data_IF_508755336274
#
_entry.id   IF_508755336274
#
_cell.length_a   1.000
_cell.length_b   1.000
_cell.length_c   1.000
_cell.angle_alpha   90.00
_cell.angle_beta   90.00
_cell.angle_gamma   90.00
#
_symmetry.space_group_name_H-M   'P 1'
#
loop_
_entity.id
_entity.type
_entity.pdbx_description
1 polymer ?
#
# COMPACT_ATOMS: atom_id res chain seq x y z
N UNK A 1 -13.86 6.21 0.73
CA UNK A 1 -12.73 5.15 0.00
C UNK A 1 -11.68 5.05 1.35
N UNK A 2 -11.99 4.06 1.64
CA UNK A 2 -10.89 3.30 2.79
C UNK A 2 -9.80 3.06 2.01
N UNK A 3 -8.24 3.38 2.55
CA UNK A 3 -7.15 3.26 2.10
C UNK A 3 -6.91 2.11 1.31
N UNK A 4 -6.89 0.88 2.23
CA UNK A 4 -6.74 -0.17 1.06
C UNK A 4 -7.36 -0.57 -0.08
N UNK A 5 -8.79 0.16 -0.37
CA UNK A 5 -9.76 -0.08 -1.67
C UNK A 5 -8.52 1.10 -2.62
N UNK A 6 -8.20 1.97 -2.03
CA UNK A 6 -7.09 3.08 -3.09
C UNK A 6 -6.48 2.78 -3.56
N UNK A 7 -5.52 1.93 -2.49
CA UNK A 7 -4.15 1.13 -3.01
C UNK A 7 -4.21 0.26 -3.82
N UNK A 8 -5.44 -1.05 -3.93
CA UNK A 8 -5.92 -1.89 -5.10
C UNK A 8 -6.28 -0.67 -6.41
N UNK A 9 -7.15 0.32 -6.67
CA UNK A 9 -7.50 0.88 -7.29
C UNK A 9 -6.22 1.49 -8.16
N UNK A 10 -5.18 2.36 -7.13
CA UNK A 10 -4.26 2.91 -7.81
C UNK A 10 -3.59 1.65 -8.75
N UNK A 11 -2.78 0.25 -7.98
CA UNK A 11 -1.99 -0.57 -8.58
C UNK A 11 -2.84 -0.93 -10.19
N UNK A 12 -4.58 -0.99 -10.24
CA UNK A 12 -5.55 -1.01 -11.46
C UNK A 12 -5.05 -0.48 -12.07
N UNK A 13 -5.32 1.21 -11.84
CA UNK A 13 -4.70 2.02 -12.94
C UNK A 13 -3.39 2.14 -13.56
N UNK A 14 -2.26 1.70 -12.70
CA UNK A 14 -1.28 1.65 -12.88
C UNK A 14 -1.02 0.18 -14.15
N UNK A 15 -1.86 -0.47 -13.90
CA UNK A 15 -1.59 -1.89 -14.53
C UNK A 15 -2.49 -1.54 -16.71
N UNK A 16 -3.27 -0.79 -16.59
CA UNK A 16 -3.76 0.13 -17.27
C UNK A 16 -2.89 0.86 -18.27
N UNK A 17 -2.08 1.91 -17.45
CA UNK A 17 -0.62 2.59 -18.10
C UNK A 17 0.42 1.59 -18.66
N UNK A 18 0.50 0.47 -17.88
CA UNK A 18 1.69 -0.35 -18.08
C UNK A 18 1.09 -0.89 -19.55
N UNK A 19 -0.40 -1.40 -19.69
CA UNK A 19 -0.83 -1.74 -20.92
C UNK A 19 -1.19 -0.80 -22.21
N UNK A 20 -1.04 0.45 -21.93
CA UNK A 20 -0.93 1.43 -23.00
C UNK A 20 -2.74 1.59 -22.68
N UNK A 21 -3.42 1.29 -22.32
CA UNK A 21 -5.05 1.22 -21.74
C UNK A 21 -5.15 2.75 -21.24
N UNK A 22 -6.27 3.44 -21.35
CA UNK A 22 -6.55 4.58 -20.85
C UNK A 22 -7.09 4.08 -18.89
N UNK A 23 -6.04 5.62 -18.65
CA UNK A 23 -6.55 4.80 -17.02
C UNK A 23 -7.09 6.03 -15.95
N UNK A 24 -7.07 6.39 -15.23
CA UNK A 24 -7.64 7.27 -14.64
C UNK A 24 -6.49 7.95 -13.32
N UNK A 25 -5.88 9.22 -13.92
CA UNK A 25 -4.86 9.49 -13.75
C UNK A 25 -4.96 10.30 -12.10
N UNK A 26 -6.70 10.51 -12.31
CA UNK A 26 -6.93 11.08 -10.56
C UNK A 26 -6.89 9.87 -9.49
N UNK A 27 -7.15 8.74 -9.80
CA UNK A 27 -6.83 7.70 -8.81
C UNK A 27 -5.59 7.69 -7.87
N UNK A 28 -4.60 7.54 -9.52
CA UNK A 28 -3.23 8.04 -9.19
C UNK A 28 -3.00 8.82 -8.32
N UNK A 29 -3.32 10.07 -8.33
CA UNK A 29 -3.08 11.19 -7.82
C UNK A 29 -3.50 11.37 -6.31
N UNK A 30 -4.71 10.67 -6.08
CA UNK A 30 -5.18 10.41 -4.69
C UNK A 30 -4.85 9.75 -4.29
N UNK A 31 -4.14 8.73 -4.67
CA UNK A 31 -3.02 7.87 -3.91
C UNK A 31 -1.61 7.91 -3.27
N UNK A 32 -0.99 9.26 -4.06
CA UNK A 32 -0.19 9.89 -3.95
C UNK A 32 -0.55 11.24 -2.66
N UNK A 33 -1.56 11.30 -2.94
CA UNK A 33 -2.03 12.75 -2.03
C UNK A 33 -2.44 11.93 -0.18
N UNK A 34 -2.99 10.87 -0.78
CA UNK A 34 -3.56 10.20 0.47
C UNK A 34 -1.94 9.60 1.52
N UNK A 35 -0.94 9.64 0.72
CA UNK A 35 0.49 9.16 1.53
C UNK A 35 0.93 10.41 2.11
N UNK A 36 0.79 11.87 1.12
CA UNK A 36 1.17 13.05 1.75
C UNK A 36 0.49 13.13 2.95
N UNK A 37 -0.73 13.26 2.72
CA UNK A 37 -1.89 13.70 3.77
C UNK A 37 -2.59 13.35 4.13
N UNK A 38 -3.60 12.48 5.32
CA UNK A 38 -4.62 11.64 4.44
C UNK A 38 -5.75 13.13 5.10
N UNK A 39 -7.22 12.69 4.27
CA UNK A 39 -7.96 13.86 4.57
C UNK A 39 -8.59 14.45 5.85
N UNK A 40 -8.37 15.46 5.57
CA UNK A 40 -8.82 16.88 7.48
C UNK A 40 -10.23 16.44 7.84
N UNK A 41 -10.01 15.37 8.49
CA UNK A 41 -11.96 15.37 8.80
C UNK A 41 -12.10 13.59 9.50
N UNK A 42 -11.55 14.10 10.73
CA UNK A 42 -11.71 12.68 11.74
C UNK A 42 -11.08 11.36 11.83
N UNK A 43 -9.55 12.05 12.73
CA UNK A 43 -8.85 10.93 12.58
C UNK A 43 -8.37 10.17 11.50
N UNK A 44 -7.62 10.21 10.71
CA UNK A 44 -6.35 9.71 9.61
C UNK A 44 -4.91 9.86 9.57
N UNK A 45 -4.21 8.90 10.10
CA UNK A 45 -2.54 9.23 11.14
C UNK A 45 -1.98 8.99 9.53
N UNK A 46 -1.33 10.18 9.14
CA UNK A 46 -0.76 10.52 7.96
C UNK A 46 0.56 9.51 8.20
N UNK A 47 0.42 8.67 6.94
CA UNK A 47 1.98 7.73 6.68
C UNK A 47 3.46 8.30 7.04
N UNK A 48 3.08 9.91 6.32
CA UNK A 48 4.42 10.24 6.98
C UNK A 48 4.41 10.66 8.14
N UNK A 49 3.54 10.74 9.32
CA UNK A 49 3.44 11.04 10.64
C UNK A 49 4.17 9.77 11.10
N UNK A 50 5.78 9.23 10.43
CA UNK A 50 5.85 7.62 10.85
C UNK A 50 6.13 7.77 12.30
N UNK A 51 6.92 8.95 12.70
CA UNK A 51 7.32 8.89 14.17
C UNK A 51 6.08 9.22 15.00
N UNK A 52 4.81 9.30 14.85
CA UNK A 52 3.93 9.66 15.41
C UNK A 52 3.18 8.29 15.77
N UNK A 53 3.67 7.48 14.57
CA UNK A 53 2.51 6.40 14.57
C UNK A 53 3.68 4.94 13.73
N UNK A 54 4.16 4.10 14.93
CA UNK A 54 4.86 2.90 14.51
C UNK A 54 4.30 1.83 13.76
N UNK A 55 2.83 1.80 14.00
CA UNK A 55 2.19 1.05 12.95
C UNK A 55 2.40 1.27 11.58
N UNK A 56 2.03 2.56 11.41
CA UNK A 56 2.37 2.74 9.89
C UNK A 56 3.83 2.65 9.18
N UNK A 57 5.24 2.40 10.01
CA UNK A 57 6.29 2.42 9.70
C UNK A 57 6.05 0.62 9.37
N UNK A 58 5.44 -0.09 10.55
CA UNK A 58 5.71 -1.19 10.41
C UNK A 58 5.19 -1.84 8.98
N UNK A 59 4.38 -1.17 8.55
CA UNK A 59 2.97 -1.52 7.35
C UNK A 59 3.90 -1.61 6.37
N UNK A 60 4.12 0.02 6.38
CA UNK A 60 5.16 0.35 4.92
C UNK A 60 6.32 -0.40 4.91
N UNK A 61 7.04 -0.59 6.12
CA UNK A 61 8.27 -1.53 5.74
C UNK A 61 7.84 -2.74 5.43
N UNK A 62 7.09 -3.26 5.51
CA UNK A 62 6.14 -5.12 5.50
C UNK A 62 6.05 -4.86 3.86
N UNK A 63 5.50 -3.86 3.49
CA UNK A 63 4.87 -3.44 1.93
C UNK A 63 6.22 -3.58 0.99
N UNK A 64 7.38 -2.95 1.46
CA UNK A 64 8.55 -2.69 1.22
C UNK A 64 9.64 -3.83 0.78
N UNK A 65 9.28 -4.39 2.02
CA UNK A 65 9.75 -5.93 2.15
C UNK A 65 9.70 -6.70 1.14
N UNK A 66 8.56 -6.75 0.63
CA UNK A 66 7.58 -8.04 -0.25
C UNK A 66 7.41 -7.45 -1.50
N UNK A 67 8.05 -5.99 -1.69
CA UNK A 67 8.47 -5.62 -3.03
C UNK A 67 9.89 -5.57 -3.86
N UNK A 68 10.64 -5.08 -2.67
CA UNK A 68 12.16 -4.96 -2.99
C UNK A 68 12.85 -6.22 -2.09
N UNK A 69 12.63 -7.36 -1.19
CA UNK A 69 13.40 -7.77 -0.94
C UNK A 69 14.35 -7.08 0.55
N UNK A 70 14.14 -5.93 0.45
CA UNK A 70 15.29 -5.19 1.68
C UNK A 70 13.78 -4.70 2.66
N UNK A 71 14.45 -4.43 3.94
CA UNK A 71 13.92 -4.16 5.06
C UNK A 71 14.59 -2.96 5.51
N UNK A 72 14.15 -1.70 5.27
CA UNK A 72 14.31 -0.43 5.27
C UNK A 72 14.67 -0.11 6.96
N UNK A 73 16.15 -0.50 7.41
CA UNK A 73 15.88 -0.18 9.05
C UNK A 73 16.07 0.82 9.95
N UNK A 74 16.41 2.08 8.94
CA UNK A 74 16.16 3.58 9.16
C UNK A 74 14.98 4.24 8.89
N UNK A 75 14.51 5.07 9.59
CA UNK A 75 13.38 5.84 9.83
C UNK A 75 13.35 6.89 8.68
N UNK A 76 14.67 7.33 8.41
CA UNK A 76 15.18 8.69 7.34
C UNK A 76 14.88 8.02 6.02
N UNK A 77 15.48 6.89 6.02
CA UNK A 77 15.60 5.88 4.34
C UNK A 77 14.02 5.67 4.02
N UNK A 78 13.29 4.67 5.37
CA UNK A 78 12.18 4.79 5.43
C UNK A 78 10.86 6.17 4.14
N UNK A 79 11.32 7.63 5.13
CA UNK A 79 10.93 8.42 5.08
C UNK A 79 11.30 9.10 3.30
N UNK A 80 12.02 8.69 3.13
CA UNK A 80 12.97 8.86 1.74
C UNK A 80 12.29 8.25 0.89
N UNK A 81 12.31 7.13 1.09
CA UNK A 81 11.47 6.00 -0.02
C UNK A 81 10.05 6.20 -0.08
N UNK A 82 9.34 6.75 0.52
CA UNK A 82 7.98 7.20 0.62
C UNK A 82 7.83 8.24 -0.22
N UNK A 83 8.56 9.41 0.08
CA UNK A 83 8.72 10.95 -1.06
C UNK A 83 9.13 10.62 -2.19
N UNK A 84 10.08 9.96 -2.35
CA UNK A 84 10.39 8.94 -3.55
C UNK A 84 8.88 7.72 -4.41
N UNK A 85 8.28 7.68 -4.06
CA UNK A 85 7.55 6.80 -4.24
C UNK A 85 5.94 8.10 -4.66
N UNK A 86 6.14 8.81 -3.71
CA UNK A 86 5.39 10.01 -4.17
C UNK A 86 5.30 10.95 -5.23
N UNK A 87 6.43 11.46 -5.15
CA UNK A 87 7.06 12.09 -6.68
C UNK A 87 6.64 11.09 -7.68
N UNK A 88 7.11 9.89 -7.55
CA UNK A 88 6.63 9.28 -9.07
C UNK A 88 4.85 9.08 -9.26
N UNK A 89 4.53 9.19 -8.21
CA UNK A 89 3.00 9.03 -8.35
C UNK A 89 2.24 10.01 -9.10
N UNK A 90 2.85 11.20 -8.80
CA UNK A 90 2.69 12.68 -8.96
C UNK A 90 3.03 12.67 -10.66
N UNK A 91 4.23 11.96 -10.57
CA UNK A 91 4.83 12.40 -12.09
C UNK A 91 4.13 11.52 -12.97
N UNK A 92 3.31 10.34 -12.54
CA UNK A 92 2.78 9.20 -13.82
C UNK A 92 1.39 10.11 -13.68
N UNK A 93 0.75 10.67 -12.49
CA UNK A 93 -0.61 11.23 -12.53
C UNK A 93 -0.66 12.52 -13.55
N UNK A 94 0.65 13.19 -13.92
CA UNK A 94 0.52 14.29 -14.35
C UNK A 94 0.66 14.03 -16.42
N UNK A 95 0.72 12.66 -16.44
CA UNK A 95 1.07 11.92 -17.98
C UNK A 95 2.46 12.31 -18.12
N UNK A 96 3.23 12.38 -17.24
CA UNK A 96 5.12 12.42 -17.35
C UNK A 96 5.26 10.99 -18.05
N UNK A 97 6.34 11.00 -19.17
CA UNK A 97 6.41 9.82 -19.65
C UNK A 97 7.58 9.05 -18.49
N UNK A 98 7.54 8.54 -17.72
CA UNK A 98 7.66 7.34 -16.49
C UNK A 98 8.11 6.10 -17.72
N UNK A 99 9.40 5.42 -17.07
CA UNK A 99 9.63 4.38 -17.86
C UNK A 99 8.35 3.03 -17.20
N UNK A 100 8.10 2.01 -17.87
CA UNK A 100 7.71 1.09 -17.65
C UNK A 100 8.42 0.03 -16.99
N UNK A 101 9.70 0.34 -16.07
CA UNK A 101 9.95 -0.25 -14.72
C UNK A 101 9.10 0.76 -13.29
N UNK A 102 9.11 1.97 -13.69
CA UNK A 102 8.85 3.40 -12.50
C UNK A 102 7.47 2.88 -11.88
N UNK A 103 6.60 2.57 -13.40
CA UNK A 103 5.29 1.94 -13.47
C UNK A 103 5.04 0.67 -12.64
N UNK A 104 5.75 -0.07 -13.29
CA UNK A 104 5.58 -1.57 -12.44
C UNK A 104 6.25 -2.02 -11.01
N UNK A 105 7.41 -0.56 -10.61
CA UNK A 105 7.54 -0.74 -8.90
C UNK A 105 6.28 -0.28 -8.31
N UNK A 106 5.91 0.72 -8.62
CA UNK A 106 4.82 1.92 -8.28
C UNK A 106 3.48 0.59 -8.36
N UNK A 107 3.40 0.05 -9.31
CA UNK A 107 2.07 -0.94 -9.10
C UNK A 107 2.13 -2.57 -8.02
N UNK A 108 3.57 -2.81 -8.39
CA UNK A 108 3.74 -3.72 -6.85
C UNK A 108 3.70 -3.50 -5.62
N UNK A 109 4.17 -2.29 -5.44
CA UNK A 109 4.02 -1.25 -3.86
C UNK A 109 2.40 -1.32 -3.63
N UNK A 110 1.50 -0.96 -4.40
CA UNK A 110 0.24 -0.73 -4.46
C UNK A 110 -0.29 -1.74 -3.96
N UNK A 111 -0.07 -3.20 -4.89
CA UNK A 111 -0.80 -4.65 -4.22
C UNK A 111 -0.23 -4.81 -3.20
N UNK A 112 0.96 -4.40 -2.57
CA UNK A 112 1.96 -5.11 -1.44
C UNK A 112 1.03 -4.57 -0.46
N UNK A 113 1.31 -2.26 -0.68
CA UNK A 113 0.53 -2.41 0.27
C UNK A 113 -0.99 -2.83 0.64
N UNK A 114 -1.74 -2.83 -0.45
CA UNK A 114 -2.97 -3.09 -0.31
C UNK A 114 -3.02 -4.90 0.92
N UNK A 115 -2.28 -5.67 0.10
CA UNK A 115 -2.15 -7.09 1.24
C UNK A 115 -2.07 -6.66 2.71
N UNK A 116 -1.21 -6.07 3.20
CA UNK A 116 -0.51 -5.97 4.21
C UNK A 116 -1.47 -4.81 4.95
N UNK A 117 -2.14 -4.11 4.44
CA UNK A 117 -3.19 -3.47 5.15
C UNK A 117 -4.88 -4.64 5.19
N UNK A 118 -5.21 -5.48 4.21
CA UNK A 118 -5.61 -6.22 4.69
C UNK A 118 -5.54 -6.92 6.06
N UNK A 119 -4.23 -7.40 5.95
CA UNK A 119 -3.91 -8.69 7.10
C UNK A 119 -3.90 -7.86 8.41
N UNK A 120 -3.89 -6.71 8.09
CA UNK A 120 -3.81 -5.89 9.42
C UNK A 120 -5.51 -5.93 9.97
N UNK A 121 -6.33 -5.29 9.19
CA UNK A 121 -7.45 -5.10 9.07
C UNK A 121 -8.34 -6.41 9.19
N UNK A 122 -8.62 -7.14 8.98
CA UNK A 122 -8.36 -8.81 9.49
C UNK A 122 -8.21 -9.68 10.72
N UNK A 123 -8.80 -9.31 11.46
CA UNK A 123 -8.42 -9.86 12.36
C UNK A 123 -8.44 -11.62 12.23
N UNK A 124 -6.81 -12.30 12.65
CA UNK A 124 -6.59 -13.88 12.12
C UNK A 124 -8.37 -14.51 12.96
N UNK A 125 -8.73 -14.95 11.89
CA UNK A 125 -9.61 -16.20 12.27
C UNK A 125 -9.50 -16.86 13.44
N UNK A 126 -10.38 -16.35 14.79
CA UNK A 126 -10.14 -17.26 15.80
C UNK A 126 -10.84 -18.32 15.18
N UNK A 127 -9.39 -19.21 16.06
CA UNK A 127 -9.66 -20.89 15.75
C UNK A 127 -10.67 -21.67 16.18
N UNK A 128 -11.83 -21.25 16.23
CA UNK A 128 -13.33 -21.61 16.63
C UNK A 128 -13.65 -22.67 16.16
N UNK A 129 -13.40 -22.95 14.69
CA UNK A 129 -13.83 -24.15 13.56
C UNK A 129 -12.81 -25.28 14.07
N UNK A 130 -12.15 -25.58 14.80
CA UNK A 130 -12.21 -27.15 15.25
C UNK A 130 -13.15 -28.08 15.10
N UNK A 131 -13.66 -28.67 14.43
CA UNK A 131 -14.64 -29.40 15.08
C UNK A 131 -14.11 -30.38 15.96
N UNK A 132 -14.58 -30.39 16.96
CA UNK A 132 -14.36 -31.69 18.19
C UNK A 132 -14.20 -32.94 17.59
N UNK A 133 -13.25 -33.34 17.42
CA UNK A 133 -13.17 -34.86 17.51
C UNK A 133 -13.49 -35.43 18.52
N UNK A 134 -15.01 -36.29 18.33
CA UNK A 134 -15.39 -36.65 19.36
C UNK A 134 -14.81 -38.19 19.10
N UNK A 135 -14.64 -38.79 20.17
CA UNK A 135 -13.44 -39.56 20.70
C UNK A 135 -14.36 -40.61 21.42
N UNK A 136 -15.26 -40.85 20.70
CA UNK A 136 -16.29 -42.14 21.46
C UNK A 136 -16.27 -42.90 20.32
N UNK A 137 -15.84 -43.96 19.38
CA UNK A 137 -15.44 -45.02 18.82
C UNK A 137 -14.56 -45.92 19.72
N UNK A 138 -14.50 -46.26 20.32
CA UNK A 138 -13.92 -47.56 20.94
C UNK A 138 -14.93 -48.77 21.55
#
# INVERSE_FOLDING_TARGET
MDFPSLALDAAIELDKLEKRQPADLATIQRFGHYLEAPPSGGRPVSLFALSENPVNVEILNSAIFHTEGASLSNFNDLEQWVRDLVAQAKAIAAGESTGSEEIGSLKRFCLSLHQVLLEELTPAPDDEWMPAYDERVA
#
